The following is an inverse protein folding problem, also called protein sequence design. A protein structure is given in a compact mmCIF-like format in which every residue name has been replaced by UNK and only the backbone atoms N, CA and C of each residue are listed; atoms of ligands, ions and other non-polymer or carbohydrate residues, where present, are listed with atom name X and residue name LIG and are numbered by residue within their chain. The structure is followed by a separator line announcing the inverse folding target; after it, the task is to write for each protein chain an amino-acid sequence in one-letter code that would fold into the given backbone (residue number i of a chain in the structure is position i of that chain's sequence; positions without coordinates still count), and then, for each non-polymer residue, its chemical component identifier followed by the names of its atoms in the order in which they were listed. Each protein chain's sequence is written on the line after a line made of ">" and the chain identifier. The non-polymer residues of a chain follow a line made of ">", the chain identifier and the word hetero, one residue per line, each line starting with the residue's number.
data_IF_989958577010
#
_entry.id   IF_989958577010
#
_cell.length_a   1.000
_cell.length_b   1.000
_cell.length_c   1.000
_cell.angle_alpha   90.00
_cell.angle_beta   90.00
_cell.angle_gamma   90.00
#
_symmetry.space_group_name_H-M   'P 1'
#
loop_
_entity.id
_entity.type
_entity.pdbx_description
1 polymer ?
#
# COMPACT_ATOMS: atom_id res chain seq x y z
N UNK A 1 20.59 30.82 -10.79
CA UNK A 1 19.24 31.42 -11.71
C UNK A 1 18.30 30.26 -10.96
N UNK A 2 18.38 29.84 -9.41
CA UNK A 2 16.78 29.40 -8.28
C UNK A 2 15.96 31.13 -8.50
N UNK A 3 16.55 32.19 -8.60
CA UNK A 3 16.10 33.24 -7.49
C UNK A 3 14.51 34.14 -8.15
N UNK A 4 14.25 33.67 -9.06
CA UNK A 4 13.09 34.05 -9.85
C UNK A 4 11.88 33.73 -8.92
N UNK A 5 10.80 34.98 -9.20
CA UNK A 5 9.60 35.07 -7.84
C UNK A 5 8.99 34.01 -8.63
N UNK A 6 8.60 33.65 -10.37
CA UNK A 6 7.79 32.56 -10.67
C UNK A 6 8.06 31.40 -10.93
N UNK A 7 9.57 30.95 -10.22
CA UNK A 7 10.10 29.94 -10.51
C UNK A 7 10.03 29.46 -8.67
N UNK A 8 10.19 30.47 -7.99
CA UNK A 8 9.91 30.63 -6.35
C UNK A 8 8.29 30.07 -6.50
N UNK A 9 7.37 30.52 -6.79
CA UNK A 9 6.24 30.39 -6.68
C UNK A 9 6.08 28.60 -7.57
N UNK A 10 6.45 28.64 -8.58
CA UNK A 10 6.08 27.05 -9.36
C UNK A 10 7.02 26.22 -8.29
N UNK A 11 7.83 26.13 -7.76
CA UNK A 11 8.68 25.63 -6.20
C UNK A 11 7.23 25.30 -5.43
N UNK A 12 6.64 26.48 -5.14
CA UNK A 12 5.99 26.43 -3.27
C UNK A 12 4.65 25.84 -4.35
N UNK A 13 4.15 25.82 -5.26
CA UNK A 13 3.15 25.35 -5.71
C UNK A 13 3.02 23.73 -5.59
N UNK A 14 4.15 23.09 -6.36
CA UNK A 14 4.72 22.22 -6.08
C UNK A 14 5.27 20.96 -5.18
N UNK A 15 5.91 22.06 -4.30
CA UNK A 15 6.15 21.63 -2.77
C UNK A 15 4.61 21.03 -2.25
N UNK A 16 3.68 22.16 -2.36
CA UNK A 16 2.35 22.11 -1.60
C UNK A 16 1.53 20.72 -2.23
N UNK A 17 1.93 20.40 -3.97
CA UNK A 17 1.27 19.36 -4.25
C UNK A 17 1.84 18.27 -3.59
N UNK A 18 3.24 17.97 -3.19
CA UNK A 18 3.95 16.89 -2.69
C UNK A 18 3.87 16.32 -0.95
N UNK A 19 2.65 15.91 -1.20
CA UNK A 19 1.99 15.21 0.05
C UNK A 19 3.32 14.69 1.07
N UNK A 20 4.25 13.59 0.26
CA UNK A 20 5.41 13.20 0.75
C UNK A 20 6.27 14.45 2.08
N UNK A 21 6.68 15.51 1.31
CA UNK A 21 7.20 16.49 1.99
C UNK A 21 6.69 17.03 3.23
N UNK A 22 5.21 16.28 3.94
CA UNK A 22 5.06 16.72 4.98
C UNK A 22 4.94 15.88 6.26
N UNK A 23 5.45 14.83 6.19
CA UNK A 23 6.15 13.57 7.14
C UNK A 23 6.92 14.05 8.35
N UNK A 24 6.97 13.63 9.25
CA UNK A 24 8.42 13.33 10.46
C UNK A 24 9.03 12.32 11.08
N UNK A 25 9.77 11.70 11.55
CA UNK A 25 10.35 10.95 11.89
C UNK A 25 10.42 11.28 13.07
N UNK A 26 9.76 9.87 14.10
CA UNK A 26 9.95 9.86 15.46
C UNK A 26 10.81 9.70 15.60
N UNK A 27 11.41 10.37 17.06
CA UNK A 27 12.66 10.32 17.55
C UNK A 27 13.02 8.58 17.88
N UNK A 28 11.87 8.23 18.05
CA UNK A 28 12.47 6.20 18.26
C UNK A 28 12.83 5.73 17.30
N UNK A 29 12.05 6.34 15.52
CA UNK A 29 12.61 5.65 14.44
C UNK A 29 13.98 5.86 14.33
N UNK A 30 14.67 7.46 14.92
CA UNK A 30 15.55 7.76 14.68
C UNK A 30 16.53 6.81 15.14
N UNK A 31 16.44 6.51 16.14
CA UNK A 31 17.13 5.79 17.41
C UNK A 31 17.42 4.22 17.04
N UNK A 32 16.39 3.57 16.48
CA UNK A 32 16.06 2.92 15.49
C UNK A 32 16.85 2.33 14.32
N UNK A 33 16.97 3.05 13.44
CA UNK A 33 17.80 3.34 12.19
C UNK A 33 19.28 3.43 12.47
N UNK A 34 19.54 4.48 13.57
CA UNK A 34 20.79 4.23 13.83
C UNK A 34 21.38 2.92 14.60
N UNK A 35 21.03 2.06 15.27
CA UNK A 35 21.37 0.75 15.64
C UNK A 35 20.98 0.01 14.90
N UNK A 36 20.21 0.10 13.88
CA UNK A 36 20.01 -1.04 12.39
C UNK A 36 21.37 -1.02 11.66
N UNK A 37 22.04 0.37 11.55
CA UNK A 37 22.81 1.10 10.50
C UNK A 37 24.44 0.06 11.00
N UNK A 38 24.39 0.09 12.24
CA UNK A 38 25.84 -0.61 12.71
C UNK A 38 25.64 -2.02 13.18
N UNK A 39 24.71 -2.84 12.49
CA UNK A 39 24.32 -4.32 13.19
C UNK A 39 24.09 -4.92 11.67
N UNK A 40 24.10 -4.47 10.11
CA UNK A 40 23.95 -5.28 9.55
C UNK A 40 25.23 -5.71 8.08
N UNK A 41 25.48 -6.65 7.76
CA UNK A 41 26.12 -7.44 6.55
C UNK A 41 25.59 -7.21 5.52
N UNK A 42 26.50 -6.68 4.09
CA UNK A 42 25.71 -6.22 3.21
C UNK A 42 25.64 -7.29 2.22
N UNK A 43 25.63 -8.20 2.84
CA UNK A 43 24.92 -9.99 1.82
C UNK A 43 23.22 -10.21 2.18
N UNK A 44 23.31 -9.41 3.60
CA UNK A 44 21.98 -9.95 4.35
C UNK A 44 20.58 -8.33 3.49
N UNK A 45 21.17 -7.19 3.41
CA UNK A 45 20.34 -6.41 2.56
C UNK A 45 20.26 -6.80 0.89
N UNK A 46 21.48 -7.29 0.46
CA UNK A 46 20.83 -8.07 -1.15
C UNK A 46 19.56 -8.88 -0.88
N UNK A 47 19.93 -9.88 0.22
CA UNK A 47 18.72 -10.98 -0.04
C UNK A 47 17.33 -10.37 0.69
N UNK A 48 17.44 -9.83 1.61
CA UNK A 48 15.85 -8.66 2.03
C UNK A 48 15.49 -8.13 0.56
N UNK A 49 16.13 -7.51 -0.46
CA UNK A 49 15.51 -6.78 -1.21
C UNK A 49 14.87 -7.98 -2.09
N UNK A 50 15.61 -8.94 -2.63
CA UNK A 50 15.70 -10.16 -3.53
C UNK A 50 13.87 -11.14 -3.17
N UNK A 51 14.30 -11.22 -1.38
CA UNK A 51 13.31 -12.17 -1.03
C UNK A 51 11.76 -11.57 -0.88
N UNK A 52 11.84 -10.22 -0.69
CA UNK A 52 10.63 -9.53 -0.28
C UNK A 52 9.92 -10.12 -1.41
N UNK A 53 9.82 -9.54 -2.40
CA UNK A 53 8.71 -10.16 -3.15
C UNK A 53 8.41 -11.45 -3.98
N UNK A 54 8.51 -12.30 -3.23
CA UNK A 54 8.86 -13.45 -3.17
C UNK A 54 7.68 -14.34 -3.09
N UNK A 55 7.06 -13.68 -1.57
CA UNK A 55 5.81 -14.50 -1.32
C UNK A 55 4.92 -13.77 -1.57
N UNK A 56 4.23 -12.69 -2.71
CA UNK A 56 3.45 -12.44 -3.16
C UNK A 56 3.44 -13.17 -4.52
N UNK A 57 4.49 -13.65 -5.18
CA UNK A 57 4.65 -13.99 -6.38
C UNK A 57 4.11 -15.67 -5.83
N UNK A 58 4.40 -15.85 -4.97
CA UNK A 58 4.40 -17.64 -4.47
C UNK A 58 2.81 -17.95 -4.19
N UNK A 59 2.18 -16.67 -3.68
CA UNK A 59 0.54 -16.69 -3.82
C UNK A 59 -0.14 -16.82 -4.95
N UNK A 60 0.46 -16.04 -6.14
CA UNK A 60 -0.66 -15.55 -6.96
C UNK A 60 -0.37 -16.65 -7.62
N UNK A 61 1.13 -17.48 -8.04
CA UNK A 61 1.36 -18.68 -8.67
C UNK A 61 0.44 -19.88 -8.23
N UNK A 62 0.48 -19.87 -7.09
CA UNK A 62 -0.32 -20.92 -6.41
C UNK A 62 -2.18 -20.77 -6.48
N UNK A 63 -2.40 -19.42 -6.95
CA UNK A 63 -3.92 -19.42 -7.82
C UNK A 63 -4.36 -19.68 -9.01
N UNK A 64 -3.26 -19.05 -9.39
CA UNK A 64 -2.85 -19.46 -11.01
C UNK A 64 -2.62 -21.22 -11.45
N UNK A 65 -1.94 -21.89 -10.73
CA UNK A 65 -2.28 -23.36 -10.78
C UNK A 65 -3.42 -23.49 -10.88
N UNK A 66 -4.64 -23.30 -10.74
CA UNK A 66 -5.83 -23.86 -10.84
C UNK A 66 -6.43 -23.83 -12.57
N UNK A 67 -6.46 -24.67 -13.22
CA UNK A 67 -6.83 -24.84 -14.45
C UNK A 67 -8.14 -24.19 -14.59
N UNK A 68 -7.93 -23.50 -15.93
CA UNK A 68 -9.46 -22.74 -16.08
C UNK A 68 -10.09 -24.05 -17.38
N UNK A 69 -11.60 -24.14 -17.09
CA UNK A 69 -12.04 -24.01 -18.17
C UNK A 69 -12.51 -23.41 -19.39
N UNK A 70 -12.80 -23.68 -20.22
CA UNK A 70 -13.70 -23.30 -21.55
C UNK A 70 -14.83 -22.08 -20.76
N UNK A 71 -14.83 -20.94 -21.54
CA UNK A 71 -16.09 -19.81 -20.65
C UNK A 71 -17.26 -19.98 -21.18
N UNK A 72 -17.39 -20.47 -22.29
CA UNK A 72 -18.75 -21.15 -22.97
C UNK A 72 -19.23 -22.31 -22.51
N UNK A 73 -18.85 -23.00 -21.53
CA UNK A 73 -19.32 -23.79 -21.02
C UNK A 73 -20.40 -23.03 -19.56
N UNK A 74 -20.48 -22.14 -19.75
CA UNK A 74 -21.17 -21.51 -19.00
C UNK A 74 -20.76 -21.14 -17.30
N UNK A 75 -21.45 -20.43 -16.45
CA UNK A 75 -21.33 -20.06 -15.03
C UNK A 75 -20.57 -21.36 -13.61
N UNK A 76 -21.89 -22.46 -14.28
CA UNK A 76 -21.41 -23.38 -12.98
C UNK A 76 -20.35 -24.12 -13.34
N UNK A 77 -19.70 -24.34 -14.73
CA UNK A 77 -18.92 -25.04 -14.98
C UNK A 77 -17.37 -24.88 -14.94
N UNK A 78 -17.40 -23.43 -14.70
CA UNK A 78 -16.13 -22.84 -14.48
C UNK A 78 -16.06 -22.58 -13.34
N UNK A 79 -16.63 -23.08 -11.99
CA UNK A 79 -16.47 -23.44 -10.73
C UNK A 79 -14.99 -23.05 -10.15
N UNK A 80 -14.34 -23.34 -11.05
CA UNK A 80 -12.41 -23.12 -10.69
C UNK A 80 -12.21 -21.41 -11.20
N UNK A 81 -12.43 -20.83 -11.58
CA UNK A 81 -12.39 -19.67 -12.15
C UNK A 81 -12.76 -18.57 -10.62
N UNK A 82 -14.06 -19.10 -10.20
CA UNK A 82 -15.09 -19.04 -9.08
C UNK A 82 -13.86 -18.72 -7.83
N UNK A 83 -13.58 -20.18 -7.82
CA UNK A 83 -12.38 -20.33 -6.36
C UNK A 83 -11.13 -19.67 -6.64
N UNK A 84 -10.78 -19.14 -7.35
CA UNK A 84 -9.58 -18.46 -7.82
C UNK A 84 -9.97 -16.99 -7.35
N UNK A 85 -10.90 -16.13 -7.96
CA UNK A 85 -11.58 -15.15 -7.38
C UNK A 85 -11.96 -14.94 -6.23
N UNK A 86 -12.39 -16.08 -5.48
CA UNK A 86 -12.53 -16.41 -4.69
C UNK A 86 -11.11 -16.23 -3.42
N UNK A 87 -10.44 -17.22 -3.68
CA UNK A 87 -8.85 -17.05 -2.92
C UNK A 87 -8.33 -15.84 -3.42
N UNK A 88 -8.43 -15.05 -4.04
CA UNK A 88 -8.02 -13.77 -4.50
C UNK A 88 -8.60 -12.17 -3.27
N UNK A 89 -10.03 -12.85 -3.40
CA UNK A 89 -11.03 -11.93 -2.47
C UNK A 89 -10.45 -11.98 -0.99
N UNK A 90 -10.05 -13.39 -0.73
CA UNK A 90 -9.93 -13.72 0.80
C UNK A 90 -8.41 -12.92 1.20
N UNK A 91 -7.22 -13.40 0.29
CA UNK A 91 -5.93 -12.15 0.43
C UNK A 91 -5.97 -11.06 0.23
N UNK A 92 -6.54 -10.61 -0.61
CA UNK A 92 -7.43 -8.80 -0.22
C UNK A 92 -7.81 -8.65 0.85
N UNK A 93 -8.62 -9.11 1.24
CA UNK A 93 -9.57 -8.65 2.34
C UNK A 93 -8.87 -9.27 4.05
N UNK A 94 -8.25 -10.36 3.88
CA UNK A 94 -7.14 -10.38 5.29
C UNK A 94 -5.89 -9.35 5.51
N UNK A 95 -5.28 -9.12 3.99
CA UNK A 95 -4.41 -8.52 3.94
C UNK A 95 -4.41 -7.13 4.34
N UNK A 96 -5.84 -6.50 3.99
CA UNK A 96 -6.37 -5.07 4.15
C UNK A 96 -6.82 -4.75 5.79
N UNK A 97 -7.53 -5.90 6.29
CA UNK A 97 -7.94 -6.07 7.72
C UNK A 97 -6.64 -5.96 8.63
N UNK A 98 -5.34 -7.11 8.50
CA UNK A 98 -4.18 -6.57 8.73
C UNK A 98 -3.33 -5.63 8.89
N UNK A 99 -3.72 -5.14 7.89
CA UNK A 99 -3.23 -3.63 8.09
C UNK A 99 -4.27 -2.45 8.86
N UNK A 100 -4.79 -2.69 9.16
CA UNK A 100 -6.02 -1.77 9.49
C UNK A 100 -5.82 -2.01 11.01
N UNK A 101 -5.50 -3.38 11.28
CA UNK A 101 -5.57 -3.45 12.84
C UNK A 101 -3.90 -3.41 13.35
N UNK A 102 -3.34 -3.26 12.04
CA UNK A 102 -1.63 -2.41 12.27
C UNK A 102 -1.75 -1.16 12.66
N UNK A 103 -2.27 -0.41 12.27
CA UNK A 103 -2.64 1.03 12.34
C UNK A 103 -3.57 1.62 13.05
N UNK A 104 -4.26 0.75 13.60
CA UNK A 104 -5.78 1.01 14.52
C UNK A 104 -6.06 -0.29 15.62
N UNK A 105 -4.50 -0.39 16.22
CA UNK A 105 -4.55 -1.73 17.25
C UNK A 105 -5.73 -2.14 18.14
N UNK A 106 -5.90 -1.13 18.74
CA UNK A 106 -7.42 -0.97 19.61
C UNK A 106 -8.72 -1.80 19.36
N UNK A 107 -8.86 -1.86 17.69
CA UNK A 107 -9.78 -2.39 16.91
C UNK A 107 -9.50 -3.86 17.79
N UNK A 108 -10.74 -4.64 18.13
CA UNK A 108 -10.68 -5.86 18.91
C UNK A 108 -10.61 -6.81 17.36
N UNK A 109 -9.63 -6.79 16.65
CA UNK A 109 -9.31 -7.53 15.50
C UNK A 109 -8.60 -8.84 15.30
N UNK A 110 -8.81 -9.86 16.55
CA UNK A 110 -7.95 -11.23 16.36
C UNK A 110 -8.03 -11.51 14.93
N UNK A 111 -7.11 -12.96 14.96
CA UNK A 111 -7.07 -13.60 13.46
C UNK A 111 -8.42 -14.15 13.08
N UNK A 112 -9.02 -14.69 14.14
CA UNK A 112 -10.35 -15.30 14.47
C UNK A 112 -11.50 -14.39 13.52
N UNK A 113 -11.40 -13.23 14.02
CA UNK A 113 -12.92 -12.48 13.51
C UNK A 113 -11.91 -11.82 12.28
N UNK A 114 -10.29 -11.71 11.86
CA UNK A 114 -9.92 -11.46 10.24
C UNK A 114 -10.91 -11.78 9.55
N UNK A 115 -10.41 -13.73 10.00
CA UNK A 115 -10.82 -14.67 9.00
C UNK A 115 -12.05 -14.79 8.82
N UNK A 116 -13.31 -14.45 9.70
CA UNK A 116 -14.82 -14.61 9.66
C UNK A 116 -15.16 -13.34 8.81
N UNK A 117 -14.62 -12.27 9.28
CA UNK A 117 -14.99 -11.44 8.25
C UNK A 117 -14.58 -11.41 6.18
N UNK A 118 -13.12 -11.85 6.23
CA UNK A 118 -12.88 -12.20 5.01
C UNK A 118 -13.56 -13.09 4.57
N UNK A 119 -14.23 -14.17 4.97
CA UNK A 119 -15.14 -15.58 4.56
C UNK A 119 -16.12 -14.80 3.97
N UNK A 120 -16.41 -13.69 4.73
CA UNK A 120 -17.79 -13.60 4.87
C UNK A 120 -17.98 -12.57 3.74
N UNK A 121 -17.28 -11.33 4.03
CA UNK A 121 -16.75 -10.43 2.81
C UNK A 121 -16.44 -11.18 1.26
N UNK A 122 -15.92 -12.00 1.06
CA UNK A 122 -15.38 -12.89 0.00
C UNK A 122 -16.52 -13.48 -0.56
N UNK A 123 -17.39 -14.26 0.22
CA UNK A 123 -18.58 -14.84 0.60
C UNK A 123 -19.77 -14.36 -0.74
N UNK A 124 -19.85 -13.25 0.16
CA UNK A 124 -21.04 -11.97 -0.60
C UNK A 124 -20.20 -11.19 -2.05
N UNK A 125 -18.98 -11.35 -2.05
CA UNK A 125 -18.26 -11.23 -3.12
C UNK A 125 -18.67 -11.58 -4.69
N UNK A 126 -18.09 -12.76 -4.15
CA UNK A 126 -17.95 -14.15 -5.26
C UNK A 126 -19.83 -14.27 -5.67
N UNK A 127 -20.40 -14.79 -4.95
CA UNK A 127 -21.88 -14.75 -4.92
C UNK A 127 -22.36 -13.59 -5.90
N UNK A 128 -22.24 -12.80 -5.65
CA UNK A 128 -23.09 -11.20 -5.94
C UNK A 128 -22.69 -11.45 -8.20
N UNK A 129 -21.38 -11.98 -8.07
CA UNK A 129 -20.71 -12.12 -9.47
C UNK A 129 -21.04 -13.37 -10.55
N UNK A 130 -21.41 -14.28 -9.39
CA UNK A 130 -22.16 -15.24 -10.05
C UNK A 130 -23.65 -14.94 -10.51
N UNK A 131 -24.04 -14.32 -9.40
CA UNK A 131 -25.23 -13.70 -10.02
C UNK A 131 -25.63 -13.20 -10.83
N UNK A 132 -24.35 -11.84 -11.07
CA UNK A 132 -24.45 -11.24 -12.41
C UNK A 132 -24.60 -12.44 -13.47
N UNK A 133 -23.14 -13.42 -13.30
CA UNK A 133 -23.34 -14.14 -14.59
C UNK A 133 -24.17 -15.23 -15.21
N UNK A 134 -25.69 -15.16 -13.76
CA UNK A 134 -26.36 -15.65 -14.95
C UNK A 134 -28.21 -14.57 -15.33
N UNK A 135 -27.70 -13.46 -14.72
CA UNK A 135 -28.43 -12.66 -15.21
C UNK A 135 -28.26 -11.89 -16.51
N UNK A 136 -27.01 -11.71 -16.89
CA UNK A 136 -26.60 -10.82 -18.00
C UNK A 136 -25.61 -11.42 -18.62
N UNK A 137 -25.21 -13.06 -18.43
CA UNK A 137 -24.33 -13.60 -19.29
C UNK A 137 -22.91 -13.95 -18.88
N UNK A 138 -21.68 -14.74 -19.17
CA UNK A 138 -20.77 -14.97 -18.74
C UNK A 138 -19.70 -15.39 -19.91
N UNK A 139 -18.82 -15.07 -19.55
CA UNK A 139 -18.03 -14.06 -18.86
C UNK A 139 -18.80 -12.97 -18.27
N UNK A 140 -18.56 -12.65 -16.49
CA UNK A 140 -19.45 -10.89 -15.98
C UNK A 140 -18.43 -10.05 -16.65
N UNK A 141 -18.75 -8.67 -17.48
CA UNK A 141 -17.90 -7.83 -17.64
C UNK A 141 -17.46 -7.16 -16.69
N UNK A 142 -15.63 -7.22 -16.63
CA UNK A 142 -14.81 -6.34 -15.24
C UNK A 142 -15.76 -6.90 -14.40
N UNK A 143 -15.10 -8.31 -13.82
CA UNK A 143 -15.73 -9.04 -12.84
C UNK A 143 -15.40 -8.74 -11.16
N UNK A 144 -14.05 -7.56 -11.28
CA UNK A 144 -13.57 -6.98 -10.08
C UNK A 144 -13.94 -5.92 -9.62
N UNK A 145 -14.20 -4.88 -10.32
CA UNK A 145 -14.98 -3.74 -9.95
C UNK A 145 -16.63 -4.21 -10.08
N UNK A 146 -16.79 -4.83 -10.60
CA UNK A 146 -18.72 -5.42 -10.43
C UNK A 146 -18.17 -6.22 -9.01
N UNK A 147 -17.16 -6.68 -8.41
CA UNK A 147 -17.32 -7.69 -6.93
C UNK A 147 -17.75 -5.95 -5.75
N UNK A 148 -16.74 -4.86 -5.90
CA UNK A 148 -16.61 -4.21 -4.91
C UNK A 148 -17.62 -3.95 -3.98
N UNK A 149 -18.38 -3.43 -4.58
CA UNK A 149 -19.95 -2.84 -3.62
C UNK A 149 -20.64 -4.39 -3.19
N UNK A 150 -20.64 -5.49 -3.49
CA UNK A 150 -21.14 -6.74 -2.63
C UNK A 150 -19.67 -6.55 -1.22
N UNK A 151 -18.45 -6.79 -1.94
CA UNK A 151 -17.38 -6.84 -1.41
C UNK A 151 -17.84 -5.90 -0.03
N UNK A 152 -17.71 -4.60 -0.32
CA UNK A 152 -17.46 -3.31 0.57
C UNK A 152 -18.73 -3.48 1.49
N UNK A 153 -19.92 -4.10 0.98
CA UNK A 153 -21.06 -4.00 2.10
C UNK A 153 -20.90 -5.73 2.73
N UNK A 154 -20.33 -6.34 2.32
CA UNK A 154 -20.10 -7.46 3.36
C UNK A 154 -19.01 -7.41 4.37
N UNK A 155 -18.01 -6.72 3.60
CA UNK A 155 -16.93 -6.03 4.38
C UNK A 155 -17.40 -5.28 5.72
N UNK A 156 -18.19 -4.23 5.29
CA UNK A 156 -18.54 -2.94 6.06
C UNK A 156 -19.65 -3.59 7.41
N UNK A 157 -20.48 -4.68 6.76
CA UNK A 157 -21.49 -5.10 7.54
C UNK A 157 -20.98 -5.72 8.71
N UNK A 158 -19.91 -6.95 8.11
CA UNK A 158 -19.49 -7.87 9.29
C UNK A 158 -18.30 -7.21 9.89
N UNK A 159 -17.47 -6.24 9.51
CA UNK A 159 -16.64 -5.28 10.75
C UNK A 159 -17.40 -4.66 11.44
N UNK A 160 -19.02 -4.07 11.08
CA UNK A 160 -19.41 -3.09 12.23
C UNK A 160 -20.11 -4.47 12.86
N UNK A 161 -20.47 -5.46 12.97
CA UNK A 161 -20.80 -6.44 13.70
C UNK A 161 -19.47 -6.72 14.97
N UNK A 162 -18.57 -6.81 15.00
CA UNK A 162 -17.31 -7.13 15.69
C UNK A 162 -16.97 -5.78 15.92
N UNK A 163 -16.90 -4.84 15.55
CA UNK A 163 -15.82 -3.32 15.90
C UNK A 163 -17.20 -2.32 16.25
N UNK A 164 -18.23 -2.99 15.97
CA UNK A 164 -19.26 -1.65 16.16
C UNK A 164 -19.49 -0.66 17.48
N UNK A 165 -19.25 -1.65 18.80
CA UNK A 165 -19.01 -0.88 19.65
C UNK A 165 -17.58 -0.10 20.49
N UNK A 166 -16.90 -0.46 19.81
CA UNK A 166 -15.51 0.53 19.99
C UNK A 166 -15.52 1.04 19.30
N UNK A 167 -15.99 1.46 17.99
CA UNK A 167 -16.16 2.47 16.88
C UNK A 167 -17.28 3.45 17.58
N UNK A 168 -18.36 2.90 18.43
CA UNK A 168 -19.49 4.17 19.16
C UNK A 168 -18.73 4.73 19.97
N UNK A 169 -18.02 3.79 20.87
CA UNK A 169 -17.18 4.05 22.23
C UNK A 169 -15.84 5.58 21.98
N UNK A 170 -15.52 5.12 21.16
CA UNK A 170 -14.21 6.13 20.79
C UNK A 170 -14.21 6.79 19.81
N UNK A 171 -14.49 8.00 19.65
CA UNK A 171 -14.71 9.27 18.44
C UNK A 171 -12.59 9.00 17.66
N UNK A 172 -11.98 9.40 18.34
CA UNK A 172 -10.66 8.74 17.77
C UNK A 172 -10.40 7.77 16.52
N UNK A 173 -10.91 6.55 17.37
CA UNK A 173 -10.95 5.27 16.37
C UNK A 173 -11.79 5.48 15.29
N UNK A 174 -12.94 5.73 15.47
CA UNK A 174 -13.60 6.53 14.32
C UNK A 174 -12.71 7.46 13.39
N UNK A 175 -12.08 8.04 13.67
CA UNK A 175 -11.35 8.96 12.89
C UNK A 175 -10.84 8.72 12.15
N UNK A 176 -9.31 7.64 12.82
CA UNK A 176 -8.43 6.75 12.61
C UNK A 176 -9.18 5.58 11.29
N UNK A 177 -9.91 5.28 11.90
CA UNK A 177 -10.86 3.94 10.42
C UNK A 177 -10.92 4.44 9.44
N UNK A 178 -11.55 6.25 9.52
CA UNK A 178 -12.11 6.56 8.08
C UNK A 178 -10.93 7.23 7.50
N UNK A 179 -10.04 7.44 7.90
CA UNK A 179 -8.84 7.83 7.55
C UNK A 179 -7.82 6.32 6.67
N UNK A 180 -8.33 5.03 7.21
CA UNK A 180 -7.85 4.21 6.71
C UNK A 180 -8.75 3.51 5.66
N UNK A 181 -9.83 4.26 5.80
CA UNK A 181 -10.53 3.72 4.56
C UNK A 181 -10.33 4.71 3.24
N UNK A 182 -10.65 5.57 3.17
CA UNK A 182 -10.42 6.94 2.39
C UNK A 182 -8.84 6.41 1.56
N UNK A 183 -7.75 5.75 2.43
CA UNK A 183 -6.55 5.35 1.88
C UNK A 183 -7.12 4.42 0.96
N UNK A 184 -8.12 3.67 1.45
CA UNK A 184 -8.46 2.09 0.54
C UNK A 184 -9.25 2.33 -0.90
N UNK A 185 -10.05 3.51 -0.25
CA UNK A 185 -10.78 3.96 -1.40
C UNK A 185 -10.03 4.06 -2.75
N UNK A 186 -9.15 5.41 -2.31
CA UNK A 186 -8.37 5.37 -3.37
C UNK A 186 -7.78 4.61 -4.43
N UNK A 187 -6.88 3.57 -3.60
CA UNK A 187 -6.21 2.60 -4.16
C UNK A 187 -6.96 1.91 -4.93
N UNK A 188 -8.36 1.52 -4.41
CA UNK A 188 -9.07 0.53 -5.23
C UNK A 188 -9.50 1.61 -6.44
N UNK A 189 -9.84 2.48 -6.31
CA UNK A 189 -10.53 3.41 -7.52
C UNK A 189 -9.05 3.03 -8.82
N UNK A 190 -8.20 3.92 -7.97
CA UNK A 190 -6.86 3.55 -9.28
C UNK A 190 -6.74 2.57 -10.29
N UNK A 191 -6.92 1.15 -9.36
CA UNK A 191 -7.41 0.16 -9.93
C UNK A 191 -8.27 0.44 -10.98
N UNK A 192 -9.23 1.19 -10.90
CA UNK A 192 -10.27 1.23 -12.40
C UNK A 192 -9.87 2.61 -12.97
N UNK A 193 -9.09 3.45 -12.41
CA UNK A 193 -8.39 4.52 -13.94
C UNK A 193 -7.71 3.81 -14.85
N UNK A 194 -6.85 2.95 -14.42
CA UNK A 194 -5.76 2.36 -15.13
C UNK A 194 -6.40 1.84 -16.54
N UNK A 195 -7.40 0.46 -16.40
CA UNK A 195 -8.32 0.11 -17.14
C UNK A 195 -8.86 0.74 -18.32
N UNK A 196 -9.37 2.27 -17.68
CA UNK A 196 -10.29 2.93 -18.82
C UNK A 196 -8.94 3.63 -19.21
N UNK A 197 -7.77 4.64 -18.49
CA UNK A 197 -6.64 5.00 -18.97
C UNK A 197 -6.43 4.26 -20.52
N UNK A 198 -5.99 2.61 -20.18
CA UNK A 198 -5.94 1.98 -21.26
C UNK A 198 -6.54 2.17 -22.48
N UNK A 199 -7.62 1.77 -22.64
CA UNK A 199 -8.94 1.54 -23.18
C UNK A 199 -8.82 2.82 -23.95
N UNK A 200 -8.69 4.26 -23.47
CA UNK A 200 -8.49 5.76 -23.85
C UNK A 200 -7.14 5.66 -24.87
N UNK A 201 -6.16 5.34 -24.32
CA UNK A 201 -4.93 5.19 -24.85
C UNK A 201 -4.71 4.45 -26.12
N UNK A 202 -5.51 2.83 -25.95
CA UNK A 202 -5.37 2.44 -27.27
C UNK A 202 -6.46 3.17 -28.43
N UNK A 203 -7.97 3.64 -27.92
CA UNK A 203 -8.44 4.41 -28.66
C UNK A 203 -8.15 5.67 -29.75
N UNK A 204 -6.79 6.18 -29.05
CA UNK A 204 -6.27 7.37 -29.85
C UNK A 204 -5.35 6.98 -30.61
N UNK A 205 -5.15 7.33 -31.97
CA UNK A 205 -3.82 8.09 -32.68
C UNK A 205 -2.52 8.18 -32.19
N UNK A 206 -1.36 7.41 -32.89
CA UNK A 206 -0.03 7.48 -32.21
C UNK A 206 0.44 8.72 -32.02
N UNK A 207 0.24 10.02 -32.44
CA UNK A 207 0.80 11.07 -32.28
C UNK A 207 -0.73 11.52 -30.85
N UNK A 208 -1.56 11.26 -30.93
CA UNK A 208 -2.14 11.72 -29.82
C UNK A 208 -1.86 10.67 -28.51
N UNK A 209 -1.69 9.42 -28.36
CA UNK A 209 -1.17 8.79 -27.33
C UNK A 209 0.42 8.99 -26.59
N UNK A 210 0.93 9.76 -27.52
CA UNK A 210 2.00 10.27 -26.81
C UNK A 210 2.13 12.07 -25.97
N UNK A 211 0.99 12.09 -26.61
CA UNK A 211 0.64 13.46 -25.52
C UNK A 211 0.02 12.67 -24.63
N UNK A 212 -1.17 11.95 -24.49
CA UNK A 212 -1.57 10.85 -23.30
C UNK A 212 -0.84 10.44 -22.50
N UNK A 213 0.23 10.05 -22.97
CA UNK A 213 1.44 9.79 -22.10
C UNK A 213 1.51 10.77 -20.26
N UNK A 214 1.55 11.86 -20.96
CA UNK A 214 1.52 12.78 -19.96
C UNK A 214 0.36 12.94 -18.70
N UNK A 215 -0.70 11.99 -19.24
CA UNK A 215 -1.84 12.39 -18.40
C UNK A 215 -1.82 11.38 -16.79
N UNK A 216 -0.75 10.47 -16.99
CA UNK A 216 -0.05 9.12 -16.01
C UNK A 216 0.40 10.20 -14.82
N UNK A 217 1.53 10.87 -14.79
CA UNK A 217 1.70 12.39 -13.78
C UNK A 217 0.52 12.19 -13.67
N UNK A 218 -0.71 13.17 -13.94
CA UNK A 218 -1.53 13.77 -13.49
C UNK A 218 -2.29 12.82 -12.55
N UNK A 219 -2.43 11.76 -13.15
CA UNK A 219 -2.77 10.77 -12.23
C UNK A 219 -3.03 10.52 -11.41
N UNK A 220 -1.14 10.71 -10.85
CA UNK A 220 -0.52 10.02 -9.77
C UNK A 220 -0.73 11.18 -9.23
N UNK A 221 -0.40 12.47 -9.38
CA UNK A 221 -0.86 14.06 -8.36
C UNK A 221 -1.49 13.85 -7.81
N UNK A 222 -3.17 13.91 -8.85
CA UNK A 222 -4.32 13.40 -7.82
C UNK A 222 -4.80 12.79 -7.10
N UNK A 223 -4.13 11.71 -7.54
CA UNK A 223 -4.32 10.22 -6.40
C UNK A 223 -3.87 11.14 -5.10
N UNK A 224 -2.81 11.16 -4.83
CA UNK A 224 -1.52 12.03 -3.68
C UNK A 224 -2.39 13.16 -3.29
N UNK A 225 -3.16 14.39 -3.94
CA UNK A 225 -3.67 15.35 -3.57
C UNK A 225 -5.38 14.70 -3.04
N UNK A 226 -5.94 13.75 -3.68
CA UNK A 226 -6.81 13.48 -2.83
C UNK A 226 -6.81 12.58 -2.04
N UNK A 227 -5.51 11.61 -1.57
CA UNK A 227 -5.23 11.16 0.00
C UNK A 227 -4.92 12.41 0.51
N UNK A 228 -3.90 13.59 0.81
CA UNK A 228 -4.01 14.68 1.29
C UNK A 228 -4.96 15.37 1.84
N UNK A 229 -5.89 15.68 1.12
CA UNK A 229 -6.95 16.87 1.24
C UNK A 229 -8.20 16.06 2.35
N UNK A 230 -8.28 14.51 2.18
CA UNK A 230 -8.86 14.18 2.92
C UNK A 230 -8.66 13.68 4.51
N UNK A 231 -6.92 13.52 4.57
CA UNK A 231 -6.34 12.98 5.39
C UNK A 231 -5.31 14.85 6.37
N UNK A 232 -6.07 15.70 5.89
CA UNK A 232 -5.86 17.35 6.03
C UNK A 232 -5.99 17.52 7.29
N UNK A 233 -6.91 17.38 7.50
CA UNK A 233 -7.33 17.38 9.47
C UNK A 233 -6.71 16.46 10.27
N UNK A 234 -5.70 16.10 10.03
CA UNK A 234 -4.24 15.47 10.81
C UNK A 234 -3.23 16.60 11.24
N UNK A 235 -2.90 17.36 9.90
CA UNK A 235 -1.38 18.17 9.95
C UNK A 235 -1.99 19.28 10.54
N UNK A 236 -3.21 20.22 11.71
CA UNK A 236 -3.25 21.03 12.07
C UNK A 236 -3.18 20.55 13.31
N UNK A 237 -3.02 19.59 13.81
CA UNK A 237 -3.00 19.28 15.11
C UNK A 237 -1.48 19.63 15.80
N UNK A 238 -1.23 20.66 15.60
CA UNK A 238 0.20 21.59 16.18
C UNK A 238 1.24 20.66 17.22
N UNK A 239 2.51 21.76 17.07
CA UNK A 239 3.10 21.60 18.71
C UNK A 239 3.09 23.69 18.58
N UNK A 240 2.37 24.25 19.02
CA UNK A 240 2.27 25.37 19.77
C UNK A 240 1.86 24.56 21.49
N UNK A 241 2.72 24.18 21.95
CA UNK A 241 3.06 23.99 23.54
C UNK A 241 4.47 24.23 23.48
N UNK A 242 5.54 24.56 23.94
CA UNK A 242 6.47 24.89 24.45
C UNK A 242 6.57 24.28 26.06
N UNK A 243 7.13 24.12 26.93
CA UNK A 243 7.84 23.04 27.20
C UNK A 243 6.80 22.29 28.80
N UNK A 244 7.77 21.13 28.68
CA UNK A 244 8.18 21.02 30.32
C UNK A 244 6.88 18.94 30.15
N UNK A 245 7.78 18.29 31.49
CA UNK A 245 7.61 17.42 31.61
C UNK A 245 7.55 15.68 30.98
N UNK A 246 8.55 15.17 30.75
CA UNK A 246 8.72 12.94 31.34
C UNK A 246 7.34 13.04 31.82
N UNK A 247 6.55 11.79 31.17
CA UNK A 247 5.88 10.96 31.48
C UNK A 247 6.73 9.47 31.44
N UNK A 248 7.82 8.66 32.27
CA UNK A 248 8.20 7.30 31.83
C UNK A 248 7.43 6.39 32.19
N UNK A 249 7.44 5.27 31.78
CA UNK A 249 6.15 4.52 31.80
C UNK A 249 5.91 3.33 32.77
N UNK A 250 4.91 2.82 33.41
CA UNK A 250 4.74 1.36 34.43
C UNK A 250 4.61 1.47 35.34
N UNK A 251 3.15 0.63 36.36
CA UNK A 251 4.10 -0.12 36.44
C UNK A 251 3.10 -1.52 36.52
N UNK A 252 4.07 -2.64 36.85
CA UNK A 252 2.90 -3.73 36.90
C UNK A 252 2.81 -4.47 38.37
N UNK A 253 1.37 -5.08 38.22
CA UNK A 253 1.20 -6.07 39.36
C UNK A 253 1.16 -5.94 40.90
N UNK A 254 0.35 -5.37 41.07
CA UNK A 254 -0.08 -5.88 42.86
C UNK A 254 -0.02 -6.96 43.58
N UNK A 255 0.80 -6.95 44.57
CA UNK A 255 0.30 -8.36 46.10
C UNK A 255 0.26 -7.26 46.99
N UNK A 256 -0.32 -7.33 47.81
CA UNK A 256 -0.33 -7.42 49.37
C UNK A 256 -0.43 -6.57 50.33
N UNK A 257 -1.62 -6.09 50.95
CA UNK A 257 -2.77 -6.04 52.17
C UNK A 257 -2.05 -5.07 53.06
N UNK A 258 -2.86 -4.92 54.17
CA UNK A 258 -2.93 -3.29 55.07
C UNK A 258 -2.78 -3.76 56.28
N UNK A 259 -2.10 -2.22 56.75
CA UNK A 259 -2.04 -2.09 58.68
C UNK A 259 -1.48 -0.83 58.64
N UNK A 260 -2.57 0.05 59.45
CA UNK A 260 -2.56 1.35 60.14
C UNK A 260 -1.68 1.21 61.31
N UNK A 261 -0.64 2.67 61.15
CA UNK A 261 -0.99 3.28 62.45
C UNK A 261 -0.66 5.31 62.18
N UNK A 262 -0.76 5.95 63.55
CA UNK A 262 -1.13 6.90 63.25
C UNK A 262 -0.06 8.27 64.03
N UNK A 263 -0.35 9.65 63.05
CA UNK A 263 0.36 10.90 63.71
C UNK A 263 1.65 11.19 64.12
N UNK A 264 1.68 12.32 63.73
CA UNK A 264 2.55 13.04 64.21
C UNK A 264 3.04 14.75 63.22
N UNK A 265 2.16 15.47 63.31
CA UNK A 265 2.84 17.04 62.85
C UNK A 265 3.93 17.18 63.51
N UNK A 266 5.26 16.98 63.32
CA UNK A 266 6.33 17.73 63.48
C UNK A 266 7.75 16.86 62.62
N UNK A 267 7.59 17.03 61.63
CA UNK A 267 9.25 17.12 60.83
C UNK A 267 9.06 17.89 59.63
N UNK A 268 9.32 18.87 59.91
CA UNK A 268 9.83 20.30 58.91
C UNK A 268 10.85 20.20 58.36
N UNK A 269 11.21 19.41 57.52
CA UNK A 269 12.55 19.70 56.49
C UNK A 269 12.95 18.58 55.63
N UNK A 270 12.31 18.15 54.88
CA UNK A 270 12.99 16.99 53.58
C UNK A 270 12.37 17.34 52.36
N UNK A 271 12.71 18.49 51.48
CA UNK A 271 12.63 18.30 50.03
C UNK A 271 14.27 18.26 49.68
N UNK A 272 14.39 17.03 48.52
CA UNK A 272 16.02 17.12 48.22
C UNK A 272 15.95 18.39 47.47
N UNK A 273 17.33 19.06 47.49
CA UNK A 273 18.09 20.08 46.67
C UNK A 273 17.72 19.34 45.41
N UNK A 274 18.19 20.42 44.04
CA UNK A 274 17.75 20.23 43.09
C UNK A 274 19.52 19.00 42.63
N UNK A 275 19.73 18.13 41.79
CA UNK A 275 20.64 17.16 41.40
C UNK A 275 22.04 17.96 40.96
N UNK A 276 23.03 18.38 41.71
CA UNK A 276 23.70 18.65 41.13
C UNK A 276 24.91 18.42 40.00
N UNK A 277 24.89 19.21 38.63
CA UNK A 277 25.05 19.31 37.54
C UNK A 277 26.17 17.88 37.51
N UNK A 278 25.98 16.92 37.38
CA UNK A 278 26.96 16.19 36.36
C UNK A 278 27.42 16.69 35.07
N UNK A 279 28.50 17.50 35.57
CA UNK A 279 29.53 18.04 33.99
C UNK A 279 29.90 17.00 32.67
N UNK A 280 29.27 16.12 33.28
CA UNK A 280 29.89 14.93 32.11
C UNK A 280 28.83 14.40 31.07
N UNK A 281 28.02 14.40 31.25
CA UNK A 281 26.90 14.34 30.00
C UNK A 281 26.90 15.63 29.12
N UNK A 282 27.88 16.72 28.95
CA UNK A 282 27.62 17.74 27.89
C UNK A 282 28.45 17.65 26.87
N UNK A 283 29.19 16.86 26.78
CA UNK A 283 30.63 17.01 25.58
C UNK A 283 29.86 16.95 23.63
N UNK A 284 28.79 16.75 23.51
CA UNK A 284 27.62 16.82 22.70
C UNK A 284 27.46 18.40 22.54
N UNK A 285 26.74 18.78 23.40
CA UNK A 285 26.16 20.03 23.47
C UNK A 285 26.90 21.66 23.77
N UNK A 286 28.23 21.57 24.49
CA UNK A 286 29.22 22.54 24.05
C UNK A 286 29.43 23.07 23.14
N UNK A 287 29.89 21.68 22.38
CA UNK A 287 30.63 21.98 20.89
C UNK A 287 30.16 22.43 19.60
N UNK A 288 29.00 22.85 19.81
CA UNK A 288 27.96 23.26 18.66
C UNK A 288 27.61 24.97 19.29
N UNK A 289 27.66 25.71 20.25
CA UNK A 289 26.98 26.53 20.52
C UNK A 289 25.46 26.91 19.65
N UNK A 290 24.51 26.64 19.97
CA UNK A 290 23.22 26.66 19.40
C UNK A 290 22.51 26.37 20.48
N UNK A 291 21.51 27.71 20.62
CA UNK A 291 20.54 27.88 21.30
C UNK A 291 19.46 26.69 21.53
N UNK A 292 18.47 26.29 22.40
CA UNK A 292 18.14 25.74 22.76
C UNK A 292 16.88 25.52 21.54
N UNK A 293 16.37 26.48 21.10
CA UNK A 293 15.39 26.64 20.26
C UNK A 293 16.01 26.16 18.84
N UNK A 294 17.08 26.69 18.40
CA UNK A 294 17.90 26.34 17.42
C UNK A 294 18.08 24.89 16.90
N UNK A 295 18.31 24.11 18.04
CA UNK A 295 18.47 22.71 18.31
C UNK A 295 17.00 21.85 17.94
N UNK A 296 15.96 22.42 19.06
CA UNK A 296 14.93 21.59 18.50
C UNK A 296 14.53 21.72 16.66
N UNK A 297 15.07 23.27 16.19
CA UNK A 297 14.54 23.10 14.69
C UNK A 297 15.43 22.33 13.32
N UNK A 298 17.05 22.67 14.36
CA UNK A 298 17.94 21.58 14.06
C UNK A 298 17.14 20.15 13.93
N UNK A 299 16.97 19.49 14.70
CA UNK A 299 16.24 18.28 15.39
C UNK A 299 14.82 17.50 14.13
N UNK A 300 14.04 18.84 14.39
CA UNK A 300 12.95 18.74 13.30
C UNK A 300 13.20 18.79 11.56
N UNK A 301 14.26 19.61 11.41
CA UNK A 301 14.30 19.43 10.20
C UNK A 301 15.48 18.50 9.72
N UNK A 302 16.04 17.40 10.13
CA UNK A 302 17.08 16.09 9.57
C UNK A 302 15.59 15.21 10.22
N UNK A 303 14.58 15.04 10.95
CA UNK A 303 14.02 14.40 11.16
C UNK A 303 12.94 13.98 9.69
N UNK A 304 12.91 15.51 8.93
CA UNK A 304 12.04 15.86 8.00
C UNK A 304 12.66 15.11 6.70
N UNK A 305 13.87 15.76 6.53
CA UNK A 305 14.98 15.09 5.29
C UNK A 305 15.33 13.77 5.70
N UNK A 306 15.07 12.96 6.79
CA UNK A 306 15.38 11.83 6.60
C UNK A 306 14.01 11.11 6.58
N UNK A 307 12.97 11.36 6.66
CA UNK A 307 11.48 11.15 6.08
C UNK A 307 11.86 11.05 4.93
N UNK A 308 11.59 11.87 4.06
CA UNK A 308 11.74 12.56 2.55
C UNK A 308 12.79 11.16 1.80
N UNK A 309 14.09 11.13 2.74
CA UNK A 309 15.17 10.36 1.97
C UNK A 309 14.28 8.38 1.91
N UNK A 310 14.12 8.32 3.63
CA UNK A 310 13.65 6.90 3.48
C UNK A 310 12.26 7.24 2.84
N UNK A 311 11.22 8.25 1.93
CA UNK A 311 10.39 7.79 1.29
C UNK A 311 10.75 7.56 -0.17
N UNK A 312 11.69 8.35 -0.90
CA UNK A 312 11.71 8.56 -1.97
C UNK A 312 12.80 7.20 -2.23
N UNK A 313 13.59 7.10 -1.76
CA UNK A 313 14.45 5.35 -1.56
C UNK A 313 13.97 4.29 -1.51
N UNK A 314 12.53 4.59 -0.97
CA UNK A 314 11.59 3.82 -1.08
C UNK A 314 10.69 3.72 -2.18
N UNK A 315 9.97 4.57 -3.02
CA UNK A 315 9.56 4.77 -4.26
C UNK A 315 10.57 4.06 -5.33
N UNK A 316 11.84 4.43 -5.33
CA UNK A 316 12.46 4.24 -6.68
C UNK A 316 13.24 2.63 -6.33
N UNK A 317 12.98 2.28 -5.24
CA UNK A 317 12.91 0.64 -4.66
C UNK A 317 11.88 0.19 -5.42
N UNK A 318 10.50 0.24 -5.06
CA UNK A 318 9.28 -0.08 -5.92
C UNK A 318 9.56 -0.36 -7.28
N UNK A 319 10.02 1.18 -8.51
CA UNK A 319 10.01 1.59 -9.51
C UNK A 319 11.06 0.05 -10.36
N UNK A 320 12.20 0.16 -9.21
CA UNK A 320 13.06 -1.20 -9.56
C UNK A 320 12.47 -2.76 -9.95
N UNK A 321 11.49 -2.60 -8.59
CA UNK A 321 11.23 -4.13 -8.44
C UNK A 321 10.16 -4.34 -9.18
N UNK A 322 8.83 -3.68 -8.98
CA UNK A 322 7.74 -3.99 -9.81
C UNK A 322 8.11 -4.56 -11.75
N UNK A 323 8.63 -3.64 -12.49
CA UNK A 323 9.10 -4.07 -13.57
C UNK A 323 9.66 -5.79 -13.45
N UNK A 324 10.53 -6.35 -12.63
CA UNK A 324 11.19 -7.59 -12.23
C UNK A 324 10.11 -8.50 -12.16
N UNK A 325 9.04 -8.32 -10.82
CA UNK A 325 7.99 -9.02 -10.48
C UNK A 325 6.94 -9.44 -11.68
N UNK A 326 6.53 -8.24 -12.70
CA UNK A 326 6.21 -8.40 -13.66
C UNK A 326 6.31 -9.81 -14.81
N UNK A 327 7.72 -8.87 -14.60
CA UNK A 327 8.42 -10.29 -15.66
C UNK A 327 8.84 -11.59 -15.59
N UNK A 328 9.08 -12.00 -13.87
CA UNK A 328 8.95 -13.02 -13.50
C UNK A 328 7.55 -13.72 -13.42
N UNK A 329 6.56 -13.39 -13.38
CA UNK A 329 5.12 -13.25 -13.26
C UNK A 329 5.28 -14.09 -14.66
N UNK A 330 5.09 -13.08 -15.94
CA UNK A 330 4.58 -13.32 -17.29
C UNK A 330 5.73 -14.69 -17.57
N UNK A 331 6.56 -14.88 -17.38
CA UNK A 331 7.28 -15.86 -17.65
C UNK A 331 6.62 -17.05 -16.91
N UNK A 332 6.55 -17.06 -15.82
CA UNK A 332 5.75 -18.23 -15.10
C UNK A 332 4.27 -18.41 -15.82
N UNK A 333 3.52 -17.69 -16.30
CA UNK A 333 2.06 -17.87 -16.47
C UNK A 333 2.40 -18.16 -18.31
N UNK A 334 3.30 -17.88 -18.82
CA UNK A 334 3.67 -18.50 -19.95
C UNK A 334 4.17 -19.93 -20.33
N UNK A 335 4.17 -20.36 -19.43
CA UNK A 335 4.75 -22.21 -19.13
C UNK A 335 3.37 -22.56 -18.80
N UNK A 336 2.63 -22.21 -18.03
CA UNK A 336 1.00 -22.63 -17.05
C UNK A 336 -0.08 -22.83 -18.10
N UNK A 337 -0.86 -23.50 -17.96
CA UNK A 337 -1.66 -24.14 -19.17
C UNK A 337 -2.79 -23.04 -19.13
N UNK A 338 -2.70 -22.37 -18.39
CA UNK A 338 -3.76 -21.18 -18.01
C UNK A 338 -3.29 -19.96 -19.47
N UNK A 339 -2.49 -20.44 -19.88
CA UNK A 339 -1.79 -18.77 -21.22
C UNK A 339 -2.92 -18.89 -22.09
N UNK A 340 -3.96 -19.25 -22.46
CA UNK A 340 -4.52 -19.64 -23.50
C UNK A 340 -5.63 -18.47 -23.21
N UNK A 341 -5.84 -18.35 -22.17
CA UNK A 341 -7.07 -16.91 -21.31
C UNK A 341 -6.48 -15.77 -21.14
N UNK A 342 -5.25 -15.83 -21.34
CA UNK A 342 -4.58 -14.16 -21.37
C UNK A 342 -4.45 -13.87 -22.58
N UNK A 343 -5.23 -12.55 -23.07
CA UNK A 343 -5.37 -11.85 -24.50
C UNK A 343 -3.47 -11.58 -24.83
N UNK A 344 -2.79 -10.86 -23.94
CA UNK A 344 -1.50 -11.03 -23.97
C UNK A 344 -0.44 -11.86 -23.90
N UNK A 345 -1.15 -13.16 -24.25
CA UNK A 345 -0.04 -14.73 -23.58
C UNK A 345 -0.59 -15.25 -25.11
N UNK A 346 -1.69 -15.64 -25.52
CA UNK A 346 -1.91 -16.06 -26.08
C UNK A 346 -1.41 -16.57 -27.52
N UNK A 347 -1.43 -15.74 -28.23
CA UNK A 347 -0.67 -15.98 -29.93
C UNK A 347 0.79 -15.47 -29.66
N UNK A 348 1.68 -15.06 -28.29
CA UNK A 348 2.76 -14.77 -28.25
C UNK A 348 3.62 -15.69 -28.38
N UNK A 349 4.46 -15.84 -29.65
CA UNK A 349 6.32 -16.52 -29.36
C UNK A 349 7.03 -16.22 -28.67
N UNK A 350 7.67 -17.21 -28.45
CA UNK A 350 9.30 -17.59 -27.42
C UNK A 350 9.75 -15.90 -27.69
N UNK A 351 10.33 -15.99 -29.17
CA UNK A 351 11.12 -14.84 -29.15
C UNK A 351 10.15 -13.16 -29.12
N UNK A 352 8.85 -13.18 -29.48
CA UNK A 352 8.68 -12.25 -28.96
C UNK A 352 8.32 -12.06 -27.14
N UNK A 353 8.19 -12.95 -26.85
CA UNK A 353 8.09 -12.94 -25.37
C UNK A 353 9.47 -12.21 -24.89
N UNK A 354 10.15 -12.66 -25.23
CA UNK A 354 11.73 -12.89 -25.17
C UNK A 354 12.27 -11.00 -25.53
N UNK A 355 11.63 -10.20 -26.34
CA UNK A 355 11.80 -9.26 -26.70
C UNK A 355 11.04 -8.22 -26.14
N UNK A 356 9.93 -8.24 -25.65
CA UNK A 356 8.69 -7.91 -24.63
C UNK A 356 9.43 -7.70 -23.07
N UNK A 357 9.81 -8.57 -22.93
CA UNK A 357 10.76 -9.11 -21.30
C UNK A 357 11.74 -8.12 -21.41
N UNK A 358 12.88 -8.20 -21.97
CA UNK A 358 14.35 -7.50 -22.49
C UNK A 358 13.39 -6.00 -22.41
N UNK A 359 12.44 -5.50 -23.39
CA UNK A 359 12.05 -4.10 -23.24
C UNK A 359 11.84 -3.98 -21.77
N UNK A 360 11.05 -4.42 -21.17
CA UNK A 360 10.45 -4.32 -19.81
C UNK A 360 11.37 -4.59 -18.69
N UNK A 361 12.60 -5.30 -19.03
CA UNK A 361 14.13 -5.38 -18.29
C UNK A 361 14.69 -3.88 -18.10
N UNK A 362 14.94 -3.30 -19.80
CA UNK A 362 16.11 -2.39 -20.09
C UNK A 362 15.08 -1.05 -19.20
N UNK A 363 13.64 -0.98 -19.14
CA UNK A 363 12.96 0.03 -18.31
C UNK A 363 13.57 -0.09 -16.76
N UNK A 364 13.52 -1.41 -16.27
CA UNK A 364 14.33 -1.61 -15.35
C UNK A 364 15.33 -1.48 -14.70
N UNK A 365 16.16 -1.25 -15.71
CA UNK A 365 17.94 -0.89 -15.65
C UNK A 365 17.63 0.53 -15.40
N UNK A 366 17.02 1.41 -16.28
CA UNK A 366 16.81 2.81 -16.08
C UNK A 366 16.62 3.17 -14.84
N UNK A 367 15.37 2.24 -14.42
CA UNK A 367 15.14 2.76 -12.88
C UNK A 367 16.02 2.47 -11.60
N UNK A 368 17.24 1.21 -12.26
CA UNK A 368 17.83 1.01 -11.25
C UNK A 368 19.31 1.57 -11.07
N UNK A 369 19.11 2.91 -12.37
CA UNK A 369 20.44 3.27 -12.28
C UNK A 369 19.63 5.28 -11.78
N UNK A 370 18.34 5.50 -12.07
CA UNK A 370 17.97 6.59 -11.08
C UNK A 370 17.87 6.14 -9.74
N UNK A 371 18.02 4.62 -9.12
CA UNK A 371 17.96 4.69 -7.83
C UNK A 371 19.03 4.43 -6.97
N UNK A 372 20.51 3.90 -7.83
CA UNK A 372 21.45 4.08 -7.74
C UNK A 372 22.03 5.53 -7.66
N UNK A 373 21.53 6.46 -8.76
CA UNK A 373 21.96 8.18 -8.76
C UNK A 373 21.37 8.90 -7.35
N UNK A 374 19.89 8.57 -6.69
CA UNK A 374 19.58 9.16 -5.51
C UNK A 374 20.45 8.67 -4.31
N UNK A 375 20.91 7.45 -4.51
CA UNK A 375 22.15 6.49 -3.42
C UNK A 375 23.11 7.56 -3.61
N UNK A 376 23.75 8.25 -4.45
CA UNK A 376 25.03 8.87 -4.88
C UNK A 376 24.94 10.03 -3.77
N UNK A 377 23.64 10.80 -4.26
CA UNK A 377 23.57 12.25 -3.84
C UNK A 377 23.40 12.11 -2.50
N UNK A 378 22.32 11.18 -2.09
CA UNK A 378 21.90 11.10 -0.45
C UNK A 378 23.42 10.50 0.38
N UNK A 379 24.17 9.83 -0.02
CA UNK A 379 25.68 9.58 0.33
C UNK A 379 26.42 11.40 0.53
N UNK A 380 26.20 11.56 -0.37
CA UNK A 380 27.48 12.62 -0.89
C UNK A 380 27.02 14.12 -0.41
N UNK A 381 25.54 14.26 -0.44
CA UNK A 381 25.14 15.60 0.17
C UNK A 381 24.37 15.42 1.44
N UNK A 382 24.00 14.22 2.60
CA UNK A 382 23.34 14.18 3.75
C UNK A 382 24.53 13.36 4.35
N UNK A 383 25.59 12.06 3.77
CA UNK A 383 26.39 11.50 4.69
C UNK A 383 25.27 10.21 4.93
N UNK A 384 24.07 9.89 4.61
CA UNK A 384 23.29 8.57 4.74
C UNK A 384 23.08 7.83 3.64
N UNK A 385 23.36 6.78 4.06
CA UNK A 385 23.56 5.69 3.64
C UNK A 385 22.02 4.80 2.73
N UNK A 386 21.94 4.70 1.56
CA UNK A 386 20.79 4.71 1.41
C UNK A 386 20.26 2.68 1.80
N UNK A 387 21.52 1.96 1.43
CA UNK A 387 21.46 0.86 1.51
C UNK A 387 20.92 0.25 3.46
N UNK A 388 21.42 0.94 4.42
CA UNK A 388 20.94 1.05 5.76
C UNK A 388 19.49 1.74 5.95
N UNK A 389 19.08 2.80 5.08
CA UNK A 389 17.63 2.99 5.43
C UNK A 389 16.82 1.60 4.42
N UNK A 390 16.81 1.66 3.09
CA UNK A 390 16.30 0.50 2.55
C UNK A 390 15.56 -0.59 3.49
N UNK A 391 17.16 -0.89 3.62
CA UNK A 391 16.94 -2.64 4.99
C UNK A 391 16.17 -2.12 6.16
N UNK A 392 15.88 -0.65 6.79
CA UNK A 392 15.48 -0.64 7.85
C UNK A 392 14.38 -0.55 7.23
N UNK A 393 13.74 -0.05 6.84
CA UNK A 393 12.27 0.02 5.92
C UNK A 393 11.60 -1.01 5.70
N UNK A 394 12.64 -2.17 4.98
CA UNK A 394 11.98 -3.09 4.72
C UNK A 394 11.77 -3.95 5.70
N UNK A 395 12.66 -4.14 6.70
CA UNK A 395 12.63 -4.58 8.11
C UNK A 395 11.47 -4.39 8.82
N UNK A 396 11.12 -3.42 8.94
CA UNK A 396 10.60 -2.83 9.98
C UNK A 396 8.70 -2.69 9.42
N UNK A 397 8.86 -2.48 7.92
CA UNK A 397 7.74 -2.57 7.33
C UNK A 397 6.82 -3.42 6.36
N UNK A 398 8.04 -4.75 6.04
CA UNK A 398 7.57 -5.45 5.27
C UNK A 398 6.44 -5.94 4.73
N UNK A 399 5.59 -5.96 5.98
CA UNK A 399 4.62 -6.39 6.11
C UNK A 399 3.16 -5.46 5.25
N UNK A 400 3.57 -4.33 5.41
CA UNK A 400 2.96 -3.09 4.61
C UNK A 400 3.03 -3.05 3.07
N UNK A 401 4.93 -3.56 2.98
CA UNK A 401 5.35 -3.67 1.73
C UNK A 401 4.79 -4.87 0.55
N UNK A 402 4.81 -5.77 1.36
CA UNK A 402 4.08 -7.01 0.62
C UNK A 402 2.68 -7.30 0.42
N UNK A 403 2.09 -6.20 1.30
CA UNK A 403 0.70 -6.08 1.15
C UNK A 403 0.03 -5.36 0.08
N UNK A 404 0.70 -3.95 0.19
CA UNK A 404 0.90 -3.32 -1.33
C UNK A 404 1.10 -4.15 -2.88
N UNK A 405 2.73 -4.86 -2.94
CA UNK A 405 3.16 -5.93 -3.96
C UNK A 405 1.74 -7.20 -4.10
N UNK A 406 1.38 -7.70 -3.06
CA UNK A 406 0.14 -8.41 -3.24
C UNK A 406 -0.72 -8.29 -4.05
N UNK A 407 -1.22 -7.09 -3.28
CA UNK A 407 -2.64 -6.40 -4.37
C UNK A 407 -2.44 -5.96 -5.43
N UNK A 408 -1.18 -5.35 -5.95
CA UNK A 408 -0.89 -4.67 -7.55
C UNK A 408 -0.48 -5.88 -8.33
N UNK A 409 0.21 -6.63 -7.87
CA UNK A 409 0.29 -8.38 -8.92
C UNK A 409 -0.94 -8.92 -8.72
N UNK A 410 -1.68 -9.16 -7.93
CA UNK A 410 -3.34 -10.02 -8.13
C UNK A 410 -3.85 -9.30 -9.08
N UNK A 411 -4.54 -7.67 -8.54
CA UNK A 411 -4.95 -6.99 -9.36
C UNK A 411 -4.77 -7.28 -10.93
N UNK A 412 -3.29 -6.96 -11.27
CA UNK A 412 -3.19 -7.07 -12.20
C UNK A 412 -3.56 -7.81 -13.35
N UNK A 413 -2.81 -8.93 -12.49
CA UNK A 413 -3.18 -10.16 -13.67
C UNK A 413 -4.44 -10.86 -13.59
N UNK A 414 -5.55 -11.04 -12.48
CA UNK A 414 -6.64 -11.05 -12.94
C UNK A 414 -7.53 -10.56 -13.43
N UNK A 415 -7.24 -9.23 -13.30
CA UNK A 415 -7.89 -7.71 -14.41
C UNK A 415 -7.58 -8.76 -15.83
N UNK A 416 -6.45 -9.14 -16.06
CA UNK A 416 -6.58 -9.35 -18.07
C UNK A 416 -7.33 -11.01 -18.22
N UNK A 417 -7.64 -11.15 -17.65
CA UNK A 417 -7.90 -13.15 -17.90
C UNK A 417 -9.19 -12.88 -18.64
N UNK A 418 -9.28 -13.65 -19.25
CA UNK A 418 -10.98 -13.56 -20.24
C UNK A 418 -12.05 -13.86 -19.16
N UNK A 419 -11.81 -14.93 -18.10
CA UNK A 419 -12.83 -15.40 -17.06
C UNK A 419 -13.41 -13.86 -16.47
N UNK A 420 -12.47 -13.02 -16.19
CA UNK A 420 -12.79 -12.24 -15.54
C UNK A 420 -13.12 -10.79 -16.58
N UNK A 421 -14.01 -11.04 -17.63
CA UNK A 421 -14.53 -10.03 -18.61
C UNK A 421 -13.46 -8.94 -19.25
N UNK A 422 -12.64 -9.23 -19.25
CA UNK A 422 -11.24 -8.57 -19.80
C UNK A 422 -11.84 -8.01 -21.14
N UNK A 423 -12.75 -7.21 -21.35
CA UNK A 423 -12.82 -6.54 -23.03
C UNK A 423 -12.75 -5.07 -22.55
N UNK A 424 -11.56 -4.52 -22.57
CA UNK A 424 -11.90 -3.28 -23.10
C UNK A 424 -11.49 -2.78 -23.70
N UNK A 425 -12.37 -3.08 -24.78
CA UNK A 425 -12.94 -2.25 -25.88
C UNK A 425 -14.83 -2.09 -25.75
N UNK A 426 -15.30 -2.62 -24.61
CA UNK A 426 -16.68 -2.63 -23.66
C UNK A 426 -17.20 -3.14 -25.30
N UNK A 427 -17.17 -3.88 -25.82
CA UNK A 427 -18.22 -4.37 -26.99
C UNK A 427 -18.59 -5.63 -26.38
N UNK A 428 -18.01 -6.67 -25.61
CA UNK A 428 -18.41 -7.44 -24.85
C UNK A 428 -19.30 -8.88 -25.76
N UNK A 429 -18.53 -9.10 -27.06
CA UNK A 429 -19.64 -9.97 -27.77
C UNK A 429 -19.72 -10.77 -28.20
N UNK A 430 -19.37 -11.57 -26.56
CA UNK A 430 -20.01 -12.93 -26.27
C UNK A 430 -21.08 -12.94 -25.40
N UNK A 431 -22.35 -11.48 -24.75
CA UNK A 431 -23.32 -11.10 -24.45
C UNK A 431 -24.61 -10.95 -25.63
N UNK A 432 -24.16 -10.38 -26.71
CA UNK A 432 -24.50 -10.07 -28.05
C UNK A 432 -25.21 -11.18 -28.46
N UNK A 433 -24.49 -11.95 -28.31
CA UNK A 433 -24.21 -13.24 -29.76
C UNK A 433 -25.15 -14.39 -29.01
N UNK A 434 -25.61 -14.60 -27.62
CA UNK A 434 -26.71 -15.23 -26.72
C UNK A 434 -27.70 -14.43 -26.91
N UNK A 435 -28.09 -13.21 -27.00
CA UNK A 435 -29.62 -12.30 -27.04
C UNK A 435 -30.07 -12.17 -28.84
N UNK A 436 -29.18 -12.86 -29.57
CA UNK A 436 -30.11 -12.95 -30.77
C UNK A 436 -30.26 -14.38 -30.99
N UNK A 437 -29.69 -15.47 -30.65
CA UNK A 437 -29.82 -17.12 -30.10
C UNK A 437 -31.20 -17.20 -29.45
N UNK A 438 -31.82 -16.81 -28.29
CA UNK A 438 -33.15 -16.29 -27.75
C UNK A 438 -33.81 -15.89 -28.66
N UNK A 439 -33.62 -14.36 -29.44
CA UNK A 439 -34.55 -13.84 -30.53
C UNK A 439 -35.14 -14.63 -30.81
N UNK A 440 -34.36 -15.59 -31.74
CA UNK A 440 -34.11 -16.39 -32.76
C UNK A 440 -35.24 -17.58 -32.70
N UNK A 441 -35.28 -18.11 -31.41
CA UNK A 441 -36.33 -19.31 -30.63
C UNK A 441 -37.36 -18.80 -30.45
N UNK A 442 -38.22 -17.75 -30.46
CA UNK A 442 -39.68 -17.52 -30.42
C UNK A 442 -40.64 -18.19 -31.48
N UNK A 443 -41.01 -19.12 -31.42
CA UNK A 443 -41.59 -20.43 -32.43
C UNK A 443 -42.99 -18.63 -32.67
N UNK A 444 -43.36 -18.53 -34.01
CA UNK A 444 -44.18 -17.38 -34.38
C UNK A 444 -45.64 -18.65 -34.48
N UNK A 445 -46.44 -18.61 -33.41
CA UNK A 445 -47.73 -19.14 -33.37
C UNK A 445 -48.60 -19.10 -34.75
#
# INVERSE_FOLDING_TARGET
>A
MPDHPAVKRLIELWERTQVELHGQYSLQRIKDLHAHAHRISPWRNALVYLLTPLPCLVVVAVIDSFKLEDPSRGVLANYRAWLRIYLCAIVVSVTQLSQLHATVPILPLDARRIMAITIFSSTTAVGSVIGYGFLIGFPVPFVFPMCCPAWSAGLVSSFSFYCGDTLRGNAEVRKDVKNYLIIVVCQMSLLMVYPLYAYAFTAMSSQAQTAFVLVLPCIKIGAKNWISYFLSDLDDMKPDAAPVASVSPTPHREAWQPGTQSASSSDLQIFPQPPAKDNNSSGAAELLGLDAIERLLFVQKTAKVLFMAEYAVLIEYTEVVTPVIYCAYILLMFYLPNREYYPQLVDTSSENLKSNLLNVLLYALIELLSFLAIGWVLRHKLGLTRTHQLTFVLATQWRLVQSKFGLWVMYIVQSYLFHSGADFSFQFKWLSSDANATASSTPTS
#
